data_IF_209005941592
#
_entry.id   IF_209005941592
#
_cell.length_a   1.000
_cell.length_b   1.000
_cell.length_c   1.000
_cell.angle_alpha   90.00
_cell.angle_beta   90.00
_cell.angle_gamma   90.00
#
_symmetry.space_group_name_H-M   'P 1'
#
loop_
_entity.id
_entity.type
_entity.pdbx_description
1 polymer ?
#
# COMPACT_ATOMS: atom_id res chain seq x y z
N UNK A 1 -8.40 1.50 20.21
CA UNK A 1 -9.62 0.86 19.64
C UNK A 1 -8.66 0.28 17.98
N UNK A 2 -8.56 -1.03 18.42
CA UNK A 2 -7.78 -1.79 17.39
C UNK A 2 -8.05 -1.44 15.85
N UNK A 3 -6.67 -1.06 14.83
CA UNK A 3 -6.79 -0.56 13.88
C UNK A 3 -7.33 -1.86 13.17
N UNK A 4 -8.56 -1.94 12.50
CA UNK A 4 -9.23 -2.86 11.59
C UNK A 4 -7.81 -3.42 10.95
N UNK A 5 -6.91 -4.29 11.33
CA UNK A 5 -6.14 -5.30 10.60
C UNK A 5 -5.96 -5.52 9.35
N UNK A 6 -5.27 -5.61 8.26
CA UNK A 6 -5.46 -6.13 7.31
C UNK A 6 -6.18 -7.12 6.60
N UNK A 7 -6.67 -7.37 5.75
CA UNK A 7 -7.56 -8.70 5.84
C UNK A 7 -7.42 -9.05 4.00
N UNK A 8 -6.34 -9.13 3.96
CA UNK A 8 -5.76 -9.14 2.51
C UNK A 8 -6.36 -11.25 2.09
N UNK A 9 -5.66 -11.07 2.74
CA UNK A 9 -6.09 -13.13 3.12
C UNK A 9 -7.37 -13.23 2.68
N UNK A 10 -8.34 -12.80 3.50
CA UNK A 10 -9.60 -12.94 3.73
C UNK A 10 -10.17 -12.54 2.23
N UNK A 11 -9.92 -11.71 1.77
CA UNK A 11 -10.17 -11.06 0.10
C UNK A 11 -9.95 -12.05 -0.33
N UNK A 12 -8.48 -12.37 -0.46
CA UNK A 12 -8.21 -13.49 -1.72
C UNK A 12 -8.99 -14.80 -1.03
N UNK A 13 -9.49 -15.44 -0.39
CA UNK A 13 -9.73 -16.79 -0.06
C UNK A 13 -11.17 -16.71 -0.69
N UNK A 14 -11.58 -15.25 0.04
CA UNK A 14 -13.24 -15.45 -0.71
C UNK A 14 -13.13 -15.44 -2.59
N UNK A 15 -12.16 -14.80 -2.89
CA UNK A 15 -12.63 -14.68 -4.26
C UNK A 15 -11.98 -16.03 -5.01
N UNK A 16 -11.08 -16.67 -4.34
CA UNK A 16 -10.65 -17.84 -5.26
C UNK A 16 -11.89 -19.00 -4.84
N UNK A 17 -12.70 -18.68 -3.47
CA UNK A 17 -13.72 -19.81 -3.44
C UNK A 17 -15.18 -19.03 -4.27
N UNK A 18 -14.71 -17.88 -5.25
CA UNK A 18 -16.58 -17.70 -5.61
C UNK A 18 -16.96 -16.85 -5.19
N UNK A 19 -16.84 -16.54 -3.82
CA UNK A 19 -17.63 -15.86 -2.60
C UNK A 19 -17.40 -14.41 -3.08
N UNK A 20 -16.47 -14.21 -3.10
CA UNK A 20 -16.21 -12.02 -3.93
C UNK A 20 -16.51 -11.77 -5.27
N UNK A 21 -17.65 -11.63 -5.70
CA UNK A 21 -18.00 -11.41 -7.20
C UNK A 21 -17.97 -9.70 -7.27
N UNK A 22 -17.49 -9.16 -7.83
CA UNK A 22 -17.34 -7.60 -8.42
C UNK A 22 -17.90 -7.71 -9.96
N UNK A 23 -18.89 -6.20 -9.91
CA UNK A 23 -18.92 -6.04 -11.90
C UNK A 23 -17.45 -5.66 -11.82
N UNK A 24 -17.18 -5.29 -13.03
CA UNK A 24 -16.08 -5.23 -14.23
C UNK A 24 -15.36 -3.60 -13.88
N UNK A 25 -16.67 -3.13 -14.04
CA UNK A 25 -15.93 -1.52 -14.08
C UNK A 25 -15.40 -1.40 -12.48
N UNK A 26 -16.06 -1.93 -11.33
CA UNK A 26 -16.03 -1.40 -9.91
C UNK A 26 -15.04 -2.32 -9.64
N UNK A 27 -14.89 -3.59 -9.87
CA UNK A 27 -13.10 -4.03 -10.00
C UNK A 27 -11.82 -3.23 -10.70
N UNK A 28 -12.07 -2.74 -11.88
CA UNK A 28 -10.81 -1.96 -12.75
C UNK A 28 -10.20 -0.78 -11.96
N UNK A 29 -11.55 0.04 -11.21
CA UNK A 29 -11.53 1.06 -10.72
C UNK A 29 -10.78 0.77 -9.32
N UNK A 30 -11.43 -0.12 -8.48
CA UNK A 30 -10.63 -0.59 -7.46
C UNK A 30 -9.18 -0.80 -7.22
N UNK A 31 -8.92 -1.66 -8.12
CA UNK A 31 -7.45 -2.04 -8.62
C UNK A 31 -6.71 -1.42 -9.27
N UNK A 32 -7.50 -0.23 -9.29
CA UNK A 32 -6.46 0.73 -10.06
C UNK A 32 -5.95 2.03 -8.96
N UNK A 33 -6.81 1.85 -7.89
CA UNK A 33 -6.73 3.22 -7.00
C UNK A 33 -6.04 1.93 -5.97
N UNK A 34 -5.42 0.72 -5.75
CA UNK A 34 -4.95 0.32 -4.89
C UNK A 34 -3.58 0.07 -5.52
N UNK A 35 -3.67 -0.31 -7.13
CA UNK A 35 -1.80 -0.07 -7.61
C UNK A 35 -1.39 1.73 -7.24
N UNK A 36 -2.30 2.38 -7.55
CA UNK A 36 -1.28 3.66 -6.88
C UNK A 36 -0.95 3.65 -5.53
N UNK A 37 -1.94 3.53 -5.07
CA UNK A 37 -1.63 3.16 -3.58
C UNK A 37 0.10 2.46 -2.99
N UNK A 38 0.00 1.36 -4.09
CA UNK A 38 1.12 0.51 -3.45
C UNK A 38 2.39 1.24 -3.92
N UNK A 39 1.69 1.79 -5.25
CA UNK A 39 3.60 2.76 -5.56
C UNK A 39 3.72 3.52 -4.87
N UNK A 40 2.90 4.40 -4.05
CA UNK A 40 3.31 5.26 -2.99
C UNK A 40 3.78 4.25 -2.13
N UNK A 41 2.88 3.84 -1.63
CA UNK A 41 3.84 2.75 -0.61
C UNK A 41 5.37 2.28 -0.58
N UNK A 42 5.62 1.59 -1.93
CA UNK A 42 6.66 1.29 -2.33
C UNK A 42 7.85 2.28 -2.01
N UNK A 43 7.41 3.21 -2.69
CA UNK A 43 8.65 5.02 -3.15
C UNK A 43 8.64 5.08 -1.26
N UNK A 44 7.95 5.36 -0.22
CA UNK A 44 8.19 5.31 0.74
C UNK A 44 9.09 4.71 1.39
N UNK A 45 8.86 3.74 1.39
CA UNK A 45 9.44 2.29 1.54
C UNK A 45 10.84 2.31 0.88
N UNK A 46 11.11 2.85 0.12
CA UNK A 46 12.51 3.51 -0.64
C UNK A 46 12.60 4.82 0.22
N UNK A 47 12.62 5.48 0.33
CA UNK A 47 12.52 6.55 1.23
C UNK A 47 13.19 6.23 2.65
N UNK A 48 12.86 5.28 3.64
CA UNK A 48 12.94 4.65 4.61
C UNK A 48 14.29 4.18 4.61
N UNK A 49 14.39 3.11 3.82
CA UNK A 49 15.76 2.64 3.47
C UNK A 49 17.03 2.96 3.50
N UNK A 50 16.94 4.08 2.48
CA UNK A 50 17.91 5.34 2.13
C UNK A 50 18.10 5.68 3.69
N UNK A 51 17.58 5.95 4.38
CA UNK A 51 17.68 7.06 5.79
C UNK A 51 17.81 5.80 6.57
N UNK A 52 17.62 4.72 6.68
CA UNK A 52 18.27 3.84 7.61
C UNK A 52 19.64 3.20 7.47
N UNK A 53 19.85 3.21 6.34
CA UNK A 53 20.92 2.83 5.78
C UNK A 53 23.02 3.16 5.60
N UNK A 54 22.24 4.50 6.84
CA UNK A 54 23.39 4.95 7.77
C UNK A 54 24.17 6.64 6.77
N UNK A 55 23.87 6.50 5.53
CA UNK A 55 23.89 8.12 4.95
C UNK A 55 22.98 8.87 5.10
N UNK A 56 22.72 9.31 6.18
CA UNK A 56 21.84 10.13 6.59
C UNK A 56 22.23 11.72 6.38
N UNK A 57 22.11 12.54 5.10
CA UNK A 57 22.31 14.24 5.21
C UNK A 57 21.40 14.51 5.99
N UNK A 58 21.98 15.52 6.52
CA UNK A 58 20.92 15.93 7.49
C UNK A 58 19.49 16.85 6.55
N UNK A 59 18.55 16.86 7.32
CA UNK A 59 17.75 17.23 6.16
C UNK A 59 17.34 18.73 6.03
N UNK A 60 18.17 19.23 6.69
CA UNK A 60 18.05 20.69 6.11
C UNK A 60 19.32 20.94 4.54
N UNK A 61 19.43 19.73 4.41
CA UNK A 61 20.53 19.66 2.77
C UNK A 61 19.99 19.59 2.20
N UNK A 62 18.63 18.75 2.33
CA UNK A 62 17.83 17.83 0.79
C UNK A 62 17.04 19.21 0.47
N UNK A 63 16.98 18.88 -1.22
CA UNK A 63 15.86 19.77 -2.10
C UNK A 63 14.85 19.59 -1.00
N UNK A 64 13.79 21.29 -0.92
CA UNK A 64 12.50 21.22 -0.23
C UNK A 64 11.78 20.14 -0.46
N UNK A 65 11.59 19.57 -1.93
CA UNK A 65 10.57 18.25 -2.34
C UNK A 65 10.84 17.31 -1.34
N UNK A 66 12.11 17.21 -1.35
CA UNK A 66 12.82 15.74 -0.67
C UNK A 66 12.85 15.65 0.70
N UNK A 67 13.12 17.13 1.62
CA UNK A 67 13.44 16.74 2.51
C UNK A 67 11.61 17.19 3.06
N UNK A 68 10.65 17.32 2.57
CA UNK A 68 9.18 17.20 3.28
C UNK A 68 8.74 15.37 2.98
N UNK A 69 9.23 14.79 1.75
CA UNK A 69 9.06 13.53 1.54
C UNK A 69 9.45 12.70 2.75
N UNK A 70 10.91 12.91 2.71
CA UNK A 70 11.76 12.35 4.18
C UNK A 70 10.69 12.52 5.26
N UNK A 71 10.66 14.09 5.98
CA UNK A 71 9.94 14.13 7.13
C UNK A 71 8.50 13.13 7.29
N UNK A 72 7.97 13.73 6.55
CA UNK A 72 6.31 12.87 6.33
C UNK A 72 6.74 11.73 6.37
N UNK A 73 7.54 10.46 5.79
CA UNK A 73 7.65 9.21 6.00
C UNK A 73 8.24 9.19 7.18
N UNK A 74 9.42 9.16 7.58
CA UNK A 74 9.86 9.06 8.74
C UNK A 74 8.84 9.22 10.06
N UNK A 75 8.09 10.28 10.07
CA UNK A 75 7.07 10.85 10.87
C UNK A 75 5.91 9.82 10.86
N UNK A 76 5.23 9.27 9.82
CA UNK A 76 4.54 8.32 9.91
C UNK A 76 5.06 6.79 10.24
N UNK A 77 5.66 6.59 10.07
CA UNK A 77 6.48 5.41 10.40
C UNK A 77 6.67 5.68 12.22
N UNK A 78 6.91 7.13 12.85
CA UNK A 78 6.81 6.97 14.31
C UNK A 78 5.86 6.50 14.79
N UNK A 79 4.80 7.32 13.74
CA UNK A 79 3.15 6.76 14.62
C UNK A 79 2.41 5.77 14.53
N UNK A 80 3.16 4.86 13.33
CA UNK A 80 2.64 3.78 12.97
C UNK A 80 3.67 2.84 12.62
N UNK A 81 4.20 2.51 13.44
CA UNK A 81 5.52 1.10 13.10
C UNK A 81 5.27 0.38 11.83
N UNK A 82 6.20 -0.27 11.09
CA UNK A 82 5.86 -1.57 10.44
C UNK A 82 4.59 -1.41 9.71
N UNK A 83 3.76 -0.22 9.63
CA UNK A 83 2.30 -0.09 9.08
C UNK A 83 2.59 -0.14 6.94
N UNK A 84 3.51 0.79 7.00
CA UNK A 84 3.84 0.93 5.53
C UNK A 84 4.94 -0.72 5.00
N UNK A 85 5.70 -1.26 5.69
CA UNK A 85 5.41 -2.56 5.41
C UNK A 85 4.73 -3.35 5.36
N UNK A 86 3.60 -3.78 6.34
CA UNK A 86 2.66 -4.67 6.03
C UNK A 86 1.29 -4.06 4.99
N UNK A 87 1.32 -2.84 4.52
CA UNK A 87 0.57 -2.62 3.73
C UNK A 87 1.24 -2.72 2.43
N UNK A 88 2.82 -2.85 2.01
CA UNK A 88 2.90 -3.63 0.65
C UNK A 88 2.90 -4.62 0.76
N UNK A 89 2.56 -5.47 1.82
CA UNK A 89 2.59 -7.19 1.80
C UNK A 89 1.10 -7.57 1.60
N UNK A 90 0.07 -6.44 2.01
CA UNK A 90 -1.52 -6.76 1.78
C UNK A 90 -1.87 -6.22 0.32
N UNK A 91 -1.29 -4.96 0.14
CA UNK A 91 -1.88 -4.30 -1.63
C UNK A 91 -2.08 -5.15 -2.31
N UNK A 92 -0.73 -6.16 -2.52
CA UNK A 92 -0.85 -6.70 -3.31
C UNK A 92 -1.98 -8.32 -3.16
N UNK A 93 -2.17 -8.94 -2.18
CA UNK A 93 -3.47 -9.58 -2.25
C UNK A 93 -4.85 -8.62 -2.22
N UNK A 94 -4.99 -7.79 -2.21
CA UNK A 94 -6.16 -7.51 -2.79
C UNK A 94 -6.68 -6.87 -3.82
N UNK A 95 -5.03 -6.90 -4.69
CA UNK A 95 -5.21 -6.36 -6.27
C UNK A 95 -5.85 -7.43 -7.04
N UNK A 96 -5.02 -8.70 -6.17
CA UNK A 96 -5.63 -10.17 -7.20
C UNK A 96 -6.80 -11.08 -6.78
N UNK A 97 -7.45 -10.29 -4.96
CA UNK A 97 -8.58 -11.18 -5.28
C UNK A 97 -9.84 -10.32 -6.00
N UNK A 98 -9.28 -8.96 -5.85
CA UNK A 98 -10.33 -8.17 -7.04
C UNK A 98 -10.41 -8.67 -8.59
N UNK A 99 -9.09 -9.03 -9.25
CA UNK A 99 -9.10 -9.26 -10.61
C UNK A 99 -9.79 -10.21 -10.32
N UNK A 100 -9.41 -11.63 -9.35
CA UNK A 100 -10.32 -13.13 -9.47
C UNK A 100 -11.85 -12.73 -9.34
N UNK A 101 -12.12 -11.46 -8.60
CA UNK A 101 -13.50 -11.36 -8.24
C UNK A 101 -14.32 -10.97 -9.63
N UNK A 102 -13.39 -9.93 -10.56
CA UNK A 102 -14.12 -9.23 -11.50
C UNK A 102 -14.89 -10.63 -12.48
N UNK A 103 -16.24 -9.86 -12.63
CA UNK A 103 -17.25 -10.51 -13.82
C UNK A 103 -17.67 -9.49 -14.66
N UNK A 104 -17.30 -10.11 -16.19
CA UNK A 104 -17.80 -9.13 -17.15
C UNK A 104 -19.36 -9.10 -17.15
N UNK A 105 -19.76 -8.03 -17.57
CA UNK A 105 -20.84 -7.34 -17.59
C UNK A 105 -21.88 -8.66 -18.63
N UNK A 106 -22.87 -8.59 -18.07
CA UNK A 106 -23.74 -10.05 -18.29
C UNK A 106 -24.66 -9.49 -19.64
#
# INVERSE_FOLDING_TARGET
>A
MDAEDFAGDLFLALATQGRLELDAAVADEAVAGLRRTLDVVVERMRILRVWEGGARPAVCDLPPGLAQAVVDVVFAEQLTPGRLEHAARELPKYIEALRLARRPPR
#
